data_IF_824363852811
#
_entry.id   IF_824363852811
#
_cell.length_a   1.000
_cell.length_b   1.000
_cell.length_c   1.000
_cell.angle_alpha   90.00
_cell.angle_beta   90.00
_cell.angle_gamma   90.00
#
_symmetry.space_group_name_H-M   'P 1'
#
loop_
_entity.id
_entity.type
_entity.pdbx_description
1 polymer ?
#
# COMPACT_ATOMS: atom_id res chain seq x y z
N UNK A 1 6.63 1.49 14.60
CA UNK A 1 7.96 1.44 13.83
C UNK A 1 7.82 0.08 13.55
N UNK A 2 8.71 -0.70 13.93
CA UNK A 2 8.54 -2.72 13.98
C UNK A 2 7.34 -2.94 13.17
N UNK A 3 6.34 -2.68 14.19
CA UNK A 3 4.78 -3.48 13.93
C UNK A 3 4.13 -2.38 13.00
N UNK A 4 4.49 -1.61 12.78
CA UNK A 4 4.01 -1.12 11.22
C UNK A 4 4.68 -2.09 10.01
N UNK A 5 5.73 -1.69 9.72
CA UNK A 5 6.35 -2.46 8.43
C UNK A 5 6.58 -4.11 8.45
N UNK A 6 5.98 -4.50 9.59
CA UNK A 6 5.91 -5.89 10.13
C UNK A 6 4.19 -6.05 9.60
N UNK A 7 3.17 -5.46 9.93
CA UNK A 7 1.84 -5.17 9.00
C UNK A 7 1.86 -5.30 7.62
N UNK A 8 2.62 -4.08 7.42
CA UNK A 8 2.90 -4.13 5.90
C UNK A 8 3.15 -5.27 4.94
N UNK A 9 4.51 -6.03 5.76
CA UNK A 9 4.78 -7.06 5.43
C UNK A 9 4.19 -7.93 5.18
N UNK A 10 3.37 -8.43 6.19
CA UNK A 10 2.01 -9.16 6.36
C UNK A 10 1.40 -9.00 5.47
N UNK A 11 0.84 -8.11 4.66
CA UNK A 11 -0.55 -7.94 4.01
C UNK A 11 0.14 -7.41 2.32
N UNK A 12 1.54 -7.09 2.40
CA UNK A 12 1.76 -6.52 0.96
C UNK A 12 2.45 -7.23 0.11
N UNK A 13 3.07 -8.60 1.16
CA UNK A 13 4.32 -9.44 0.24
C UNK A 13 4.31 -10.34 -0.62
N UNK A 14 3.19 -10.74 -0.97
CA UNK A 14 3.08 -11.75 -1.96
C UNK A 14 2.42 -10.90 -3.28
N UNK A 15 1.93 -9.52 -2.81
CA UNK A 15 2.08 -8.74 -4.44
C UNK A 15 3.40 -7.98 -4.51
N UNK A 16 4.20 -7.48 -3.65
CA UNK A 16 5.67 -6.97 -3.71
C UNK A 16 6.48 -9.08 -4.53
N UNK A 17 6.34 -9.47 -4.35
CA UNK A 17 6.65 -11.02 -5.23
C UNK A 17 6.68 -10.99 -6.27
N UNK A 18 4.89 -10.58 -6.75
CA UNK A 18 4.97 -10.85 -7.97
C UNK A 18 5.12 -9.66 -8.81
N UNK A 19 5.10 -8.37 -8.47
CA UNK A 19 5.50 -7.43 -8.85
C UNK A 19 7.29 -7.35 -9.30
N UNK A 20 8.00 -8.35 -8.39
CA UNK A 20 9.38 -8.33 -8.04
C UNK A 20 9.44 -9.20 -9.46
N UNK A 21 8.82 -10.41 -9.68
CA UNK A 21 9.29 -11.13 -10.66
C UNK A 21 8.87 -10.61 -12.14
N UNK A 22 7.78 -10.10 -12.17
CA UNK A 22 7.62 -9.27 -13.76
C UNK A 22 8.72 -8.25 -13.77
N UNK A 23 9.22 -7.43 -12.83
CA UNK A 23 10.48 -6.65 -13.13
C UNK A 23 11.69 -7.96 -13.83
N UNK A 24 11.92 -8.87 -12.55
CA UNK A 24 13.48 -9.85 -12.99
C UNK A 24 12.65 -9.87 -14.28
N UNK A 25 11.79 -10.75 -14.84
CA UNK A 25 11.41 -11.34 -16.25
C UNK A 25 11.77 -10.51 -17.45
N UNK A 26 11.65 -8.83 -16.85
CA UNK A 26 11.20 -8.22 -18.10
C UNK A 26 12.53 -7.62 -18.51
N UNK A 27 13.14 -7.35 -17.35
CA UNK A 27 14.41 -6.86 -17.23
C UNK A 27 16.01 -7.48 -17.70
N UNK A 28 15.07 -8.88 -17.23
CA UNK A 28 16.42 -10.29 -17.91
C UNK A 28 16.00 -10.19 -19.51
N UNK A 29 14.73 -10.18 -19.95
CA UNK A 29 14.50 -10.63 -21.41
C UNK A 29 14.73 -9.10 -22.03
N UNK A 30 14.70 -8.00 -21.60
CA UNK A 30 15.66 -6.70 -21.81
C UNK A 30 16.98 -7.03 -22.42
N UNK A 31 17.81 -7.26 -21.14
CA UNK A 31 19.56 -7.37 -20.94
C UNK A 31 19.96 -8.21 -21.92
N UNK A 32 19.06 -9.54 -22.03
CA UNK A 32 19.31 -11.04 -22.80
C UNK A 32 19.03 -10.44 -24.37
N UNK A 33 18.15 -9.62 -25.01
CA UNK A 33 18.19 -9.18 -26.22
C UNK A 33 18.95 -7.64 -26.55
N UNK A 34 19.62 -6.86 -25.52
CA UNK A 34 20.44 -5.90 -25.40
C UNK A 34 21.99 -6.69 -25.69
N UNK A 35 22.20 -7.46 -25.14
CA UNK A 35 23.33 -8.15 -25.33
C UNK A 35 23.53 -9.12 -26.90
N UNK A 36 22.59 -9.38 -26.77
CA UNK A 36 22.34 -10.23 -27.92
C UNK A 36 22.75 -9.07 -29.74
N UNK A 37 21.76 -8.23 -29.46
CA UNK A 37 22.08 -7.15 -30.36
C UNK A 37 23.33 -6.04 -30.32
N UNK A 38 24.06 -6.39 -29.24
CA UNK A 38 25.69 -5.67 -29.24
C UNK A 38 26.52 -6.01 -29.99
N UNK A 39 26.56 -7.61 -29.27
CA UNK A 39 27.63 -8.57 -30.00
C UNK A 39 27.34 -9.36 -31.56
N UNK A 40 26.02 -9.20 -31.88
CA UNK A 40 25.87 -9.96 -33.13
C UNK A 40 25.13 -8.57 -34.17
N UNK A 41 25.20 -8.01 -34.12
CA UNK A 41 24.40 -7.05 -34.89
C UNK A 41 24.51 -5.63 -34.36
N UNK A 42 25.59 -4.72 -35.29
CA UNK A 42 25.73 -3.14 -34.80
C UNK A 42 25.00 -2.45 -35.77
N UNK A 43 23.63 -3.00 -36.53
CA UNK A 43 22.92 -2.55 -37.20
C UNK A 43 21.52 -1.14 -36.79
N UNK A 44 22.06 -0.16 -36.95
CA UNK A 44 21.26 1.19 -36.09
C UNK A 44 19.57 0.47 -36.39
N UNK A 45 19.25 0.15 -37.22
CA UNK A 45 17.78 -0.31 -37.13
C UNK A 45 17.18 -1.42 -36.41
N UNK A 46 18.39 -2.71 -36.30
CA UNK A 46 18.10 -3.32 -35.65
C UNK A 46 17.93 -2.30 -34.01
N UNK A 47 18.79 -1.55 -33.59
CA UNK A 47 18.54 -0.96 -32.43
C UNK A 47 17.37 -0.17 -31.91
N UNK A 48 16.83 0.74 -33.18
CA UNK A 48 15.59 1.39 -33.02
C UNK A 48 14.41 0.40 -32.86
N UNK A 49 14.49 -1.01 -33.79
CA UNK A 49 13.11 -1.63 -33.46
C UNK A 49 13.38 -1.95 -31.76
N UNK A 50 14.88 -2.30 -31.52
CA UNK A 50 14.63 -2.82 -29.81
C UNK A 50 14.29 -1.91 -28.85
N UNK A 51 14.75 0.05 -29.25
CA UNK A 51 14.46 0.60 -28.42
C UNK A 51 12.91 0.61 -28.77
N UNK A 52 12.15 0.75 -29.60
CA UNK A 52 10.41 0.77 -29.56
C UNK A 52 10.15 -0.15 -28.84
N UNK A 53 10.31 -1.36 -28.69
CA UNK A 53 9.87 -2.55 -28.54
C UNK A 53 10.91 -2.49 -26.62
N UNK A 54 11.59 -1.86 -26.23
CA UNK A 54 11.94 -1.65 -24.57
C UNK A 54 10.85 -0.79 -24.00
N UNK A 55 10.41 0.30 -24.72
CA UNK A 55 9.45 1.36 -24.95
C UNK A 55 7.92 0.36 -24.29
N UNK A 56 7.66 -0.06 -25.23
CA UNK A 56 6.29 -0.65 -24.76
C UNK A 56 6.53 -1.67 -23.75
N UNK A 57 7.76 -2.38 -23.21
CA UNK A 57 7.67 -3.31 -22.30
C UNK A 57 8.13 -2.30 -20.91
N UNK A 58 9.06 -0.90 -20.73
CA UNK A 58 8.35 -0.23 -20.06
C UNK A 58 7.47 0.58 -19.32
N UNK A 59 6.20 0.65 -20.61
CA UNK A 59 4.70 1.51 -19.94
C UNK A 59 4.08 0.03 -19.91
N UNK A 60 4.57 -1.18 -19.98
CA UNK A 60 3.91 -2.36 -19.22
C UNK A 60 3.92 -2.65 -18.01
N UNK A 61 5.48 -2.61 -17.68
CA UNK A 61 6.24 -2.41 -16.30
C UNK A 61 5.61 -1.10 -15.46
N UNK A 62 5.44 -0.05 -15.78
CA UNK A 62 4.81 1.50 -15.27
C UNK A 62 3.46 1.33 -14.73
N UNK A 63 2.37 0.61 -15.77
CA UNK A 63 1.14 -0.28 -15.44
C UNK A 63 1.03 -1.61 -14.28
N UNK A 64 1.83 -1.93 -14.05
CA UNK A 64 2.30 -3.22 -12.63
C UNK A 64 2.55 -2.72 -11.89
N UNK A 65 3.50 -1.76 -11.97
CA UNK A 65 4.85 -1.09 -10.87
C UNK A 65 3.21 -0.18 -10.08
N UNK A 66 1.90 0.34 -10.97
CA UNK A 66 1.35 1.22 -10.60
C UNK A 66 0.07 0.52 -9.21
N UNK A 67 -0.45 -0.23 -10.13
CA UNK A 67 -1.56 -1.50 -9.88
C UNK A 67 -1.23 -2.52 -8.35
N UNK A 68 0.31 -2.53 -8.70
CA UNK A 68 1.06 -3.48 -7.28
C UNK A 68 1.37 -2.76 -6.71
N UNK A 69 1.62 -1.31 -6.73
CA UNK A 69 1.99 -0.65 -6.01
C UNK A 69 1.72 -0.69 -4.53
N UNK A 70 2.55 -0.35 -3.46
CA UNK A 70 1.96 0.18 -1.89
C UNK A 70 2.39 1.36 -1.57
N UNK A 71 1.69 2.35 -1.71
CA UNK A 71 2.28 3.81 -1.66
C UNK A 71 3.21 3.95 0.03
N UNK A 72 1.68 3.40 1.15
CA UNK A 72 2.37 3.09 2.46
C UNK A 72 3.73 2.75 2.76
N UNK A 73 4.43 1.57 1.95
CA UNK A 73 5.64 1.71 2.12
C UNK A 73 6.65 2.60 2.38
N UNK A 74 6.52 3.79 1.50
CA UNK A 74 7.32 4.85 2.10
C UNK A 74 6.97 6.09 2.63
N UNK A 75 5.79 6.36 3.07
CA UNK A 75 4.93 7.07 3.92
C UNK A 75 5.62 6.32 5.09
N UNK A 76 5.21 7.50 6.37
CA UNK A 76 5.17 7.46 8.21
C UNK A 76 3.96 6.87 8.48
N UNK A 77 4.08 6.21 9.53
CA UNK A 77 2.35 5.35 10.04
C UNK A 77 1.69 7.28 10.57
N UNK A 78 0.67 7.31 10.18
CA UNK A 78 -0.58 8.05 10.46
C UNK A 78 -0.60 8.01 11.74
N UNK A 79 -0.73 8.79 12.80
CA UNK A 79 -1.05 9.15 14.33
C UNK A 79 -1.91 10.07 14.46
N UNK A 80 -2.88 9.85 14.99
CA UNK A 80 -4.12 10.44 15.53
C UNK A 80 -4.80 10.35 17.02
N UNK A 81 -5.32 11.08 17.49
CA UNK A 81 -5.92 11.02 18.85
C UNK A 81 -7.36 11.60 18.64
N UNK A 82 -8.41 10.90 19.02
CA UNK A 82 -9.91 11.46 18.88
C UNK A 82 -10.89 10.68 20.25
N UNK A 83 -12.15 11.36 19.41
CA UNK A 83 -13.25 10.82 20.76
C UNK A 83 -14.04 9.88 19.36
N UNK A 84 -14.21 8.57 19.83
CA UNK A 84 -15.46 7.95 18.45
C UNK A 84 -16.24 8.77 18.69
N UNK A 85 -17.06 9.04 17.86
CA UNK A 85 -18.11 9.74 17.12
C UNK A 85 -19.09 8.79 16.72
N UNK A 86 -18.59 7.48 16.02
CA UNK A 86 -19.23 6.74 15.04
C UNK A 86 -18.78 5.37 14.50
N UNK A 87 -19.75 4.86 14.93
CA UNK A 87 -19.52 3.47 14.09
C UNK A 87 -20.18 2.64 13.30
N UNK A 88 -19.60 2.14 11.87
CA UNK A 88 -20.23 1.28 10.81
C UNK A 88 -19.94 0.30 10.56
N UNK A 89 -20.44 -0.39 10.08
CA UNK A 89 -20.40 -1.48 9.11
C UNK A 89 -21.01 -1.88 7.93
N UNK A 90 -19.79 -1.42 6.57
CA UNK A 90 -20.19 -1.25 5.50
C UNK A 90 -20.24 -3.09 5.02
N UNK A 91 -21.13 -3.37 5.13
CA UNK A 91 -21.97 -4.47 4.46
C UNK A 91 -21.51 -4.76 3.03
N UNK A 92 -21.16 -3.85 2.28
CA UNK A 92 -20.97 -3.99 0.46
C UNK A 92 -19.23 -4.69 0.46
N UNK A 93 -18.51 -3.70 1.60
CA UNK A 93 -16.90 -4.13 1.41
C UNK A 93 -16.95 -5.28 2.33
N UNK A 94 -17.73 -5.79 3.30
CA UNK A 94 -17.19 -6.24 4.60
C UNK A 94 -16.26 -5.53 5.29
N UNK A 95 -15.84 -4.62 5.54
CA UNK A 95 -15.10 -3.54 6.70
C UNK A 95 -15.84 -2.59 7.27
N UNK A 96 -15.20 -2.77 9.11
CA UNK A 96 -15.59 -2.22 9.80
C UNK A 96 -15.07 -0.62 9.83
N UNK A 97 -15.71 0.57 9.86
CA UNK A 97 -15.58 1.64 10.19
C UNK A 97 -15.69 2.58 11.23
N UNK A 98 -14.82 2.96 12.12
CA UNK A 98 -15.03 4.18 13.14
C UNK A 98 -14.49 5.92 12.65
N UNK A 99 -15.73 6.40 13.03
CA UNK A 99 -15.59 7.61 12.69
C UNK A 99 -14.99 8.11 14.30
N UNK A 100 -13.48 9.15 14.03
CA UNK A 100 -12.90 10.21 14.63
C UNK A 100 -13.22 11.57 14.93
N UNK A 101 -13.34 11.92 15.96
CA UNK A 101 -13.24 13.32 15.74
C UNK A 101 -12.73 13.66 16.70
N UNK A 102 -11.55 15.02 15.95
CA UNK A 102 -10.61 15.86 16.61
C UNK A 102 -11.14 17.28 16.70
N UNK A 103 -12.24 17.08 17.61
CA UNK A 103 -12.47 18.80 17.57
C UNK A 103 -13.65 19.03 16.04
N UNK A 104 -13.18 20.09 15.21
CA UNK A 104 -13.88 19.99 14.11
C UNK A 104 -13.90 19.16 13.34
N UNK A 105 -12.88 18.43 13.10
CA UNK A 105 -12.83 17.68 11.85
C UNK A 105 -13.01 16.16 11.99
N UNK A 106 -14.11 15.49 11.57
CA UNK A 106 -14.28 13.82 11.54
C UNK A 106 -13.66 12.67 10.61
N UNK A 107 -12.72 12.41 10.71
CA UNK A 107 -12.07 10.92 10.05
C UNK A 107 -12.30 9.70 10.09
N UNK A 108 -12.76 9.31 8.78
CA UNK A 108 -13.11 8.16 9.09
C UNK A 108 -11.86 6.34 8.53
N UNK A 109 -12.55 5.81 9.78
CA UNK A 109 -10.89 4.55 9.77
C UNK A 109 -11.60 3.48 9.36
N UNK A 110 -10.32 2.55 9.10
CA UNK A 110 -10.98 1.01 8.63
C UNK A 110 -10.39 0.36 9.70
N UNK A 111 -11.24 -0.50 10.46
CA UNK A 111 -10.40 -1.51 11.64
C UNK A 111 -10.90 -2.52 11.55
N UNK A 112 -10.27 -3.66 12.10
CA UNK A 112 -10.17 -5.19 12.33
C UNK A 112 -11.57 -5.14 12.93
N UNK A 113 -12.11 -6.58 12.79
CA UNK A 113 -13.52 -6.63 13.79
C UNK A 113 -13.17 -6.88 15.25
N UNK A 114 -12.11 -7.02 15.68
CA UNK A 114 -11.42 -7.45 16.92
C UNK A 114 -11.21 -5.73 17.74
N UNK A 115 -10.98 -4.90 17.00
CA UNK A 115 -10.80 -3.93 17.60
C UNK A 115 -12.18 -2.99 17.53
N UNK A 116 -12.84 -3.02 16.63
CA UNK A 116 -14.27 -3.03 16.31
C UNK A 116 -15.26 -3.21 17.90
N UNK A 117 -15.18 -4.45 17.48
CA UNK A 117 -16.04 -5.33 19.11
C UNK A 117 -15.69 -4.20 19.96
N UNK A 118 -14.40 -4.01 20.55
CA UNK A 118 -13.79 -3.62 21.72
C UNK A 118 -14.14 -2.09 21.94
N UNK A 119 -13.91 -1.22 20.64
CA UNK A 119 -13.94 0.49 20.73
C UNK A 119 -16.12 0.56 21.36
N UNK A 120 -16.16 1.52 22.18
CA UNK A 120 -17.40 2.23 22.11
C UNK A 120 -17.26 3.79 21.68
N UNK A 121 -19.12 4.03 21.88
CA UNK A 121 -18.72 5.72 21.52
C UNK A 121 -18.38 6.20 22.69
N UNK A 122 -18.05 7.41 22.26
CA UNK A 122 -17.41 8.49 23.24
C UNK A 122 -15.77 7.90 24.09
N UNK A 123 -15.54 6.64 23.51
CA UNK A 123 -14.02 6.12 23.88
C UNK A 123 -12.77 7.00 23.28
N UNK A 124 -12.11 7.79 24.22
CA UNK A 124 -11.14 8.40 23.53
C UNK A 124 -9.72 7.61 23.46
N UNK A 125 -9.48 7.27 21.96
CA UNK A 125 -8.52 6.74 21.31
C UNK A 125 -7.38 7.21 20.90
N UNK A 126 -6.22 6.80 20.74
CA UNK A 126 -4.82 6.48 20.11
C UNK A 126 -4.40 6.17 19.10
N UNK A 127 -4.51 6.43 17.36
CA UNK A 127 -4.87 5.19 16.31
C UNK A 127 -3.37 5.18 15.83
N UNK A 128 -2.92 4.60 15.13
CA UNK A 128 -2.02 4.61 14.45
C UNK A 128 -2.41 3.91 13.28
N UNK A 129 -2.05 4.47 12.40
CA UNK A 129 -2.97 3.90 10.54
C UNK A 129 -2.19 4.30 9.55
N UNK A 130 -2.50 3.62 8.49
CA UNK A 130 -2.33 3.84 7.14
C UNK A 130 -2.22 4.77 6.24
N UNK A 131 -1.77 5.98 5.93
CA UNK A 131 -1.91 7.33 5.36
C UNK A 131 -2.48 6.90 4.61
N UNK A 132 -2.41 6.42 3.18
CA UNK A 132 -3.24 5.80 2.19
C UNK A 132 -4.34 5.28 1.95
N UNK A 133 -4.68 4.07 2.94
CA UNK A 133 -5.48 2.99 2.85
C UNK A 133 -6.03 3.04 4.21
N UNK A 134 -6.18 4.52 5.01
CA UNK A 134 -6.77 4.86 6.53
C UNK A 134 -7.34 3.80 7.47
N UNK A 135 -6.22 2.29 7.58
CA UNK A 135 -6.40 1.44 7.77
C UNK A 135 -5.65 1.64 9.20
N UNK A 136 -6.59 0.93 10.14
CA UNK A 136 -5.84 1.40 11.60
C UNK A 136 -5.08 -0.38 11.55
N UNK A 137 -3.50 -0.21 12.24
CA UNK A 137 -2.81 -0.87 12.62
C UNK A 137 -2.86 -1.23 14.27
N UNK A 138 -2.75 -0.29 15.31
CA UNK A 138 -2.95 0.06 16.22
C UNK A 138 -3.57 0.68 17.15
N UNK A 139 -4.49 -0.07 17.67
CA UNK A 139 -5.60 1.31 18.73
C UNK A 139 -5.48 1.09 20.18
N UNK A 140 -5.25 2.16 20.98
CA UNK A 140 -4.41 2.08 21.80
C UNK A 140 -5.98 2.98 22.56
N UNK A 141 -6.38 2.18 23.84
CA UNK A 141 -7.22 3.07 24.50
C UNK A 141 -6.51 3.96 25.69
N UNK A 142 -6.78 5.40 25.49
CA UNK A 142 -6.96 6.66 26.49
C UNK A 142 -7.10 6.27 27.41
N UNK A 143 -7.28 5.61 28.72
CA UNK A 143 -8.03 5.38 29.59
C UNK A 143 -8.13 6.72 30.20
N UNK A 144 -9.01 7.51 29.99
CA UNK A 144 -9.33 9.02 31.03
C UNK A 144 -9.60 8.02 32.11
N UNK A 145 -8.87 7.36 32.73
CA UNK A 145 -9.08 7.57 34.38
C UNK A 145 -8.95 8.63 35.12
N UNK A 146 -9.87 8.97 35.51
CA UNK A 146 -10.52 10.19 36.45
C UNK A 146 -9.52 11.69 36.25
#
# INVERSE_FOLDING_TARGET
>A
MLEYYSYLWSTTWPNLIVLLLIWVIVLFRLGWKFLNTWRFAHDAWGFLLLAGKAIIWVGILAVYTELFSQPDWFDRPGLIQGLVQGKAYDSGSGLYIIDLGNGSENNQFYVDRNVYDKVNLEDQVKLMYLPSRREVIRCEFTDSLL
#
